data_IF_562475373629
#
_entry.id   IF_562475373629
#
_cell.length_a   1.000
_cell.length_b   1.000
_cell.length_c   1.000
_cell.angle_alpha   90.00
_cell.angle_beta   90.00
_cell.angle_gamma   90.00
#
_symmetry.space_group_name_H-M   'P 1'
#
loop_
_entity.id
_entity.type
_entity.pdbx_description
1 polymer ?
#
# COMPACT_ATOMS: atom_id res chain seq x y z
N UNK A 1 3.59 8.42 2.88
CA UNK A 1 3.02 8.90 4.79
C UNK A 1 2.24 7.45 4.84
N UNK A 2 3.25 6.84 5.76
CA UNK A 2 2.94 5.51 6.29
C UNK A 2 2.27 5.50 7.89
N UNK A 3 0.41 5.45 7.83
CA UNK A 3 -0.08 5.45 9.12
C UNK A 3 -0.55 4.37 10.09
N UNK A 4 -0.27 3.96 10.91
CA UNK A 4 -0.90 3.00 11.85
C UNK A 4 -1.63 3.54 12.67
N UNK A 5 -2.63 2.25 13.48
CA UNK A 5 -3.48 2.99 14.87
C UNK A 5 -2.74 3.43 16.02
N UNK A 6 -3.06 4.17 16.59
CA UNK A 6 -2.64 5.41 17.23
C UNK A 6 -1.74 4.25 18.86
N UNK A 7 -2.96 3.29 19.00
CA UNK A 7 -2.50 2.58 20.00
C UNK A 7 -1.36 1.14 19.77
N UNK A 8 -1.59 1.33 18.17
CA UNK A 8 -0.13 0.33 18.06
C UNK A 8 1.02 0.48 18.55
N UNK A 9 1.74 1.19 19.84
CA UNK A 9 2.89 1.15 20.16
C UNK A 9 3.32 -0.46 20.60
N UNK A 10 3.38 -1.34 19.98
CA UNK A 10 3.50 -2.55 19.84
C UNK A 10 4.91 -2.85 19.02
N UNK A 11 6.16 -2.27 18.78
CA UNK A 11 7.17 -2.78 18.71
C UNK A 11 7.65 -3.01 17.55
N UNK A 12 8.52 -1.84 16.96
CA UNK A 12 9.16 -2.10 16.00
C UNK A 12 9.25 -1.86 14.50
N UNK A 13 8.16 -2.42 14.49
CA UNK A 13 7.38 -2.68 12.73
C UNK A 13 7.26 -1.87 11.90
N UNK A 14 6.67 -0.75 12.61
CA UNK A 14 6.20 0.48 11.61
C UNK A 14 7.17 1.68 11.04
N UNK A 15 8.41 1.39 11.30
CA UNK A 15 9.43 2.19 11.23
C UNK A 15 10.01 1.50 9.84
N UNK A 16 10.48 0.44 9.77
CA UNK A 16 11.40 -0.06 8.48
C UNK A 16 10.08 0.36 7.22
N UNK A 17 8.75 0.18 7.21
CA UNK A 17 7.86 1.03 6.40
C UNK A 17 7.62 2.08 5.88
N UNK A 18 8.20 2.57 6.85
CA UNK A 18 8.10 4.15 6.62
C UNK A 18 9.27 4.83 6.04
N UNK A 19 10.12 3.84 6.06
CA UNK A 19 11.85 4.64 5.23
C UNK A 19 11.75 4.05 4.02
N UNK A 20 10.24 2.98 3.91
CA UNK A 20 10.64 2.87 2.24
C UNK A 20 10.83 3.72 1.24
N UNK A 21 10.97 4.30 0.22
CA UNK A 21 11.18 4.86 -0.49
C UNK A 21 9.97 4.30 -1.82
N UNK A 22 8.24 4.98 -1.96
CA UNK A 22 7.78 4.05 -2.28
C UNK A 22 7.77 4.06 -4.27
N UNK A 23 8.72 5.12 -4.86
CA UNK A 23 8.93 4.98 -6.34
C UNK A 23 9.67 3.88 -7.01
N UNK A 24 10.74 3.24 -5.22
CA UNK A 24 12.32 2.26 -5.94
C UNK A 24 11.07 0.90 -5.73
N UNK A 25 9.44 1.14 -5.13
CA UNK A 25 8.75 -0.28 -5.45
C UNK A 25 8.10 -0.59 -5.71
N UNK A 26 8.34 -1.98 -6.71
CA UNK A 26 7.74 -2.58 -7.96
C UNK A 26 6.12 -2.44 -8.32
N UNK A 27 5.49 -3.15 -6.69
CA UNK A 27 4.40 -3.18 -7.05
C UNK A 27 3.85 -2.06 -6.90
N UNK A 28 3.94 -0.52 -6.32
CA UNK A 28 3.50 0.89 -6.26
C UNK A 28 4.07 1.04 -7.82
N UNK A 29 4.93 1.20 -8.33
CA UNK A 29 5.37 1.68 -9.69
C UNK A 29 4.07 0.64 -11.06
N UNK A 30 3.80 0.11 -10.49
CA UNK A 30 2.49 -0.95 -11.56
C UNK A 30 1.55 -0.35 -11.33
N UNK A 31 0.80 -0.12 -9.52
CA UNK A 31 -0.14 0.45 -9.90
C UNK A 31 -0.12 2.22 -10.08
N UNK A 32 1.00 2.57 -10.29
CA UNK A 32 1.04 4.25 -10.37
C UNK A 32 0.96 4.09 -12.42
N UNK A 33 1.75 2.87 -12.87
CA UNK A 33 1.67 3.04 -14.33
C UNK A 33 1.07 2.76 -14.87
N UNK A 34 -0.03 1.19 -14.18
CA UNK A 34 -1.36 0.67 -14.94
C UNK A 34 -2.81 1.54 -14.31
N UNK A 35 -2.74 2.05 -13.25
CA UNK A 35 -3.91 2.49 -12.75
C UNK A 35 -4.66 1.14 -12.01
N UNK A 36 -4.36 -0.03 -12.06
CA UNK A 36 -4.90 -0.54 -11.62
C UNK A 36 -4.76 -1.58 -10.27
N UNK A 37 -5.93 -1.96 -9.34
CA UNK A 37 -5.50 -2.45 -7.98
C UNK A 37 -4.98 -3.90 -8.25
N UNK A 38 -4.24 -4.12 -7.15
CA UNK A 38 -3.44 -5.40 -6.92
C UNK A 38 -3.86 -6.21 -5.38
N UNK A 39 -4.31 -6.91 -5.59
CA UNK A 39 -4.68 -8.29 -4.19
C UNK A 39 -3.36 -9.34 -4.52
N UNK A 40 -3.10 -9.34 -2.98
CA UNK A 40 -1.56 -10.76 -3.17
C UNK A 40 -2.07 -10.83 -1.63
N UNK A 41 -2.45 -12.47 -2.21
CA UNK A 41 -2.53 -13.70 -1.11
C UNK A 41 -1.55 -14.17 -0.92
N UNK A 42 -0.61 -14.11 0.47
CA UNK A 42 0.11 -15.52 0.40
C UNK A 42 1.39 -14.91 -0.29
N UNK A 43 2.01 -13.64 -1.22
CA UNK A 43 2.63 -13.03 -1.84
C UNK A 43 4.11 -14.20 -1.96
N UNK A 44 4.17 -14.78 -3.24
CA UNK A 44 5.09 -16.16 -3.59
C UNK A 44 6.25 -14.81 -3.40
N UNK A 45 6.31 -14.10 -3.93
CA UNK A 45 7.71 -13.07 -4.20
C UNK A 45 8.01 -11.97 -3.40
N UNK A 46 8.72 -12.70 -2.55
CA UNK A 46 9.27 -11.77 -1.11
C UNK A 46 9.74 -10.43 -1.24
N UNK A 47 10.09 -10.17 -2.33
CA UNK A 47 10.52 -8.66 -3.29
C UNK A 47 9.76 -7.68 -3.56
N UNK A 48 8.34 -8.15 -4.18
CA UNK A 48 7.17 -7.43 -4.06
C UNK A 48 7.22 -6.36 -4.10
N UNK A 49 7.61 -5.99 -2.89
CA UNK A 49 7.36 -4.79 -1.87
C UNK A 49 8.89 -3.79 -1.73
N UNK A 50 9.87 -4.69 -2.45
CA UNK A 50 10.83 -4.30 -2.33
C UNK A 50 12.06 -4.28 -0.71
N UNK A 51 13.15 -4.24 -0.64
CA UNK A 51 13.64 -4.27 0.80
C UNK A 51 14.11 -3.41 1.55
N UNK A 52 14.44 -3.53 2.71
CA UNK A 52 14.68 -2.49 3.74
C UNK A 52 15.94 -1.91 3.53
N UNK A 53 16.27 -0.80 4.65
CA UNK A 53 17.77 -0.92 4.71
C UNK A 53 18.54 -1.84 5.47
N UNK A 54 18.22 -2.98 5.64
CA UNK A 54 19.19 -3.81 5.93
C UNK A 54 19.33 -4.79 5.06
N UNK A 55 18.31 -4.83 4.02
CA UNK A 55 18.39 -5.50 2.24
C UNK A 55 17.41 -6.61 2.83
N UNK A 56 16.56 -7.07 3.79
CA UNK A 56 15.70 -7.98 3.90
C UNK A 56 14.30 -7.41 3.24
N UNK A 57 13.54 -8.83 2.43
CA UNK A 57 12.59 -8.32 2.23
C UNK A 57 11.37 -7.93 3.34
N UNK A 58 11.07 -6.46 2.70
CA UNK A 58 9.93 -5.98 3.81
C UNK A 58 9.08 -6.72 3.81
N UNK A 59 8.15 -7.78 2.90
CA UNK A 59 6.82 -8.87 3.10
C UNK A 59 7.18 -9.56 4.01
N UNK A 60 8.53 -9.89 4.48
CA UNK A 60 8.87 -11.43 5.14
C UNK A 60 9.24 -10.48 6.65
N UNK A 61 9.78 -9.32 6.84
CA UNK A 61 10.31 -9.13 7.70
C UNK A 61 8.87 -8.13 8.67
N UNK A 62 7.98 -7.74 7.72
CA UNK A 62 6.62 -7.42 8.20
C UNK A 62 5.51 -8.31 8.65
N UNK A 63 5.55 -9.40 8.11
CA UNK A 63 4.81 -10.90 8.36
C UNK A 63 3.48 -10.61 7.57
N UNK A 64 3.76 -10.18 6.50
CA UNK A 64 2.79 -9.73 5.52
C UNK A 64 2.06 -11.14 4.99
N UNK A 65 0.55 -11.74 5.38
CA UNK A 65 -0.24 -12.68 4.95
C UNK A 65 -1.12 -12.10 3.88
N UNK A 66 -1.43 -10.89 3.61
CA UNK A 66 -1.74 -9.91 2.49
C UNK A 66 -1.97 -8.98 2.27
N UNK A 67 -1.72 -8.25 0.94
CA UNK A 67 -1.51 -6.99 0.49
C UNK A 67 -2.38 -6.96 -0.39
N UNK A 68 -3.08 -5.28 -0.25
CA UNK A 68 -3.78 -4.66 -1.70
C UNK A 68 -3.07 -3.12 -1.60
N UNK A 69 -2.88 -3.01 -2.79
CA UNK A 69 -2.42 -1.86 -3.39
C UNK A 69 -3.46 -1.22 -4.57
N UNK A 70 -3.82 -0.43 -4.19
CA UNK A 70 -5.09 0.92 -4.85
C UNK A 70 -4.28 2.32 -5.53
N UNK A 71 -4.41 2.22 -6.82
CA UNK A 71 -3.87 3.76 -7.56
C UNK A 71 -4.81 5.19 -6.26
N UNK A 72 -4.27 5.61 -6.62
CA UNK A 72 -4.80 7.18 -6.11
C UNK A 72 -5.01 8.09 -7.23
N UNK A 73 -6.68 7.70 -7.64
CA UNK A 73 -6.91 8.62 -8.97
C UNK A 73 -8.63 9.35 -8.64
N UNK A 74 -8.59 10.32 -8.53
CA UNK A 74 -10.26 10.88 -8.12
C UNK A 74 -11.61 10.09 -9.50
N UNK A 75 -10.80 9.93 -10.49
CA UNK A 75 -12.02 8.91 -11.54
C UNK A 75 -11.18 8.61 -12.63
N UNK A 76 -11.65 7.69 -13.51
CA UNK A 76 -10.73 6.68 -14.30
C UNK A 76 -10.43 7.26 -15.18
N UNK A 77 -10.81 8.14 -15.55
CA UNK A 77 -10.15 9.24 -16.74
C UNK A 77 -8.98 10.21 -16.31
N UNK A 78 -8.75 10.12 -15.01
CA UNK A 78 -7.69 11.49 -14.39
C UNK A 78 -6.20 10.58 -13.59
N UNK A 79 -5.37 11.39 -14.09
CA UNK A 79 -3.65 10.47 -13.83
C UNK A 79 -3.74 9.99 -12.37
N UNK A 80 -2.83 8.77 -12.43
CA UNK A 80 -2.59 8.19 -10.24
C UNK A 80 -1.97 9.57 -10.19
N UNK A 81 -2.26 9.75 -9.10
CA UNK A 81 -1.19 10.63 -8.48
C UNK A 81 -0.58 9.90 -7.58
N UNK A 82 -0.90 8.56 -6.62
CA UNK A 82 -0.07 8.02 -5.95
C UNK A 82 -0.79 6.27 -6.02
N UNK A 83 -0.36 5.74 -5.29
CA UNK A 83 -0.81 4.27 -4.33
C UNK A 83 -1.25 4.85 -2.93
N UNK A 84 -2.32 3.32 -2.54
CA UNK A 84 -2.54 3.37 -1.06
C UNK A 84 -2.25 1.99 -0.78
N UNK A 85 -1.29 1.57 -0.21
CA UNK A 85 -0.85 0.19 0.12
C UNK A 85 -1.19 -0.36 1.50
N UNK A 86 -2.00 -1.38 1.37
CA UNK A 86 -2.77 -1.94 2.75
C UNK A 86 -2.02 -3.02 3.32
N UNK A 87 -1.06 -3.68 4.34
CA UNK A 87 -0.74 -4.88 4.58
C UNK A 87 -1.77 -5.69 5.64
N UNK A 88 -1.84 -6.79 5.59
CA UNK A 88 -2.39 -7.53 6.40
C UNK A 88 -1.25 -8.32 6.94
N UNK A 89 -0.81 -8.47 8.55
CA UNK A 89 0.09 -9.09 8.90
C UNK A 89 -0.02 -9.83 9.99
N UNK A 90 0.29 -11.17 10.73
CA UNK A 90 0.09 -11.91 11.57
C UNK A 90 -1.11 -13.05 10.96
N UNK A 91 -1.93 -14.09 12.20
CA UNK A 91 -2.58 -14.85 11.66
C UNK A 91 -4.27 -14.14 11.20
N UNK A 92 -4.54 -13.05 10.69
CA UNK A 92 -5.50 -12.45 9.84
C UNK A 92 -5.45 -13.21 8.39
N UNK A 93 -7.27 -13.88 7.95
CA UNK A 93 -7.15 -14.02 6.57
C UNK A 93 -6.82 -13.42 5.71
N UNK A 94 -6.84 -13.71 4.62
CA UNK A 94 -6.41 -12.59 3.22
C UNK A 94 -7.38 -11.40 3.11
N UNK A 95 -7.29 -10.34 2.56
CA UNK A 95 -8.16 -9.34 2.02
C UNK A 95 -9.35 -9.67 1.41
N UNK A 96 -10.77 -9.48 1.44
CA UNK A 96 -11.53 -9.93 0.97
C UNK A 96 -11.83 -8.92 -0.34
N UNK A 97 -12.85 -9.52 -0.86
CA UNK A 97 -13.24 -8.37 -2.13
C UNK A 97 -14.48 -7.64 -1.83
N UNK A 98 -14.92 -7.58 -0.72
CA UNK A 98 -15.78 -6.17 -0.14
C UNK A 98 -14.56 -5.60 0.39
N UNK A 99 -13.78 -5.98 1.25
CA UNK A 99 -12.54 -5.22 1.57
C UNK A 99 -12.10 -4.44 0.54
N UNK A 100 -11.61 -4.91 -0.73
CA UNK A 100 -11.12 -4.41 -2.03
C UNK A 100 -11.66 -3.58 -2.57
N UNK A 101 -12.85 -3.91 -2.59
CA UNK A 101 -13.92 -2.76 -2.81
C UNK A 101 -14.47 -1.48 -1.63
N UNK A 102 -14.39 -1.33 -0.96
CA UNK A 102 -14.14 -0.22 0.22
C UNK A 102 -13.16 0.21 0.00
N UNK A 103 -11.24 -0.38 -0.02
CA UNK A 103 -10.39 0.47 0.02
C UNK A 103 -10.26 1.11 -1.78
N UNK A 104 -10.87 0.56 -2.76
CA UNK A 104 -11.29 1.26 -3.59
C UNK A 104 -12.48 2.72 -3.91
N UNK A 105 -13.32 2.75 -2.95
CA UNK A 105 -13.31 3.54 -2.62
C UNK A 105 -13.19 4.88 -1.68
N UNK A 106 -12.25 4.33 -0.88
CA UNK A 106 -11.74 5.07 0.17
C UNK A 106 -10.52 6.05 -1.03
N UNK A 107 -10.08 5.19 -1.85
CA UNK A 107 -8.46 5.97 -2.73
C UNK A 107 -9.35 6.90 -3.27
N UNK A 108 -10.59 7.08 -4.28
CA UNK A 108 -11.30 8.17 -4.47
C UNK A 108 -11.08 9.20 -4.07
N UNK A 109 -12.23 9.05 -2.66
CA UNK A 109 -11.94 10.20 -1.74
C UNK A 109 -10.68 10.92 -1.32
N UNK A 110 -9.53 9.91 -0.81
CA UNK A 110 -7.84 10.30 -0.60
C UNK A 110 -7.56 10.81 -1.98
N UNK A 111 -7.33 10.52 -3.05
CA UNK A 111 -7.30 11.40 -4.06
C UNK A 111 -7.92 12.70 -4.21
N UNK A 112 -9.23 12.85 -4.14
CA UNK A 112 -9.66 14.21 -4.43
C UNK A 112 -9.01 15.18 -3.38
N UNK A 113 -8.93 14.91 -2.23
CA UNK A 113 -8.85 15.37 -1.04
C UNK A 113 -7.09 15.86 -1.31
N UNK A 114 -6.67 15.03 -1.58
CA UNK A 114 -4.93 15.57 -2.24
C UNK A 114 -4.94 16.67 -3.31
N UNK A 115 -6.04 16.55 -4.38
CA UNK A 115 -5.94 17.72 -5.18
C UNK A 115 -6.19 18.87 -4.87
N UNK A 116 -7.16 18.71 -3.26
CA UNK A 116 -7.23 20.28 -3.02
C UNK A 116 -6.15 20.77 -1.62
N UNK A 117 -5.22 19.50 -1.60
CA UNK A 117 -4.26 20.04 -1.34
C UNK A 117 -2.83 20.66 -1.52
N UNK A 118 -2.66 20.04 -3.13
CA UNK A 118 -1.59 20.81 -3.71
C UNK A 118 -1.91 22.12 -4.53
N UNK A 119 -1.00 22.95 -4.24
CA UNK A 119 -1.17 24.45 -4.92
C UNK A 119 -0.99 23.80 -6.47
N UNK A 120 -1.69 24.61 -7.29
CA UNK A 120 -1.72 23.94 -8.69
C UNK A 120 -0.61 24.65 -9.30
#
# INVERSE_FOLDING_TARGET
>A
VTQGPPDAVAGGRVVPVAEQDPAGCPLVAEALRDGVAALRVRPHDADAFGRDASGAPVLVREEVTSLLCVPLRASPAEPVRGALTLFRTGGRGAFEMAEAGVADRVSRHIALALNRALPQ
#
